data_IF_262355008794
#
_entry.id   IF_262355008794
#
_cell.length_a   1.000
_cell.length_b   1.000
_cell.length_c   1.000
_cell.angle_alpha   90.00
_cell.angle_beta   90.00
_cell.angle_gamma   90.00
#
_symmetry.space_group_name_H-M   'P 1'
#
loop_
_entity.id
_entity.type
_entity.pdbx_description
1 polymer ?
#
# COMPACT_ATOMS: atom_id res chain seq x y z
N UNK A 1 32.11 -0.94 52.95
CA UNK A 1 31.36 -0.20 52.82
C UNK A 1 30.67 -0.73 51.36
N UNK A 2 30.38 -1.96 51.28
CA UNK A 2 28.43 -1.97 50.78
C UNK A 2 28.57 -0.40 49.77
N UNK A 3 27.97 -0.99 48.66
CA UNK A 3 26.71 -0.67 47.70
C UNK A 3 26.54 -1.32 46.40
N UNK A 4 25.97 -2.20 46.34
CA UNK A 4 25.83 -2.91 45.13
C UNK A 4 24.56 -1.85 44.25
N UNK A 5 24.43 -1.45 43.43
CA UNK A 5 23.96 -1.01 42.16
C UNK A 5 23.41 -1.91 41.25
N UNK A 6 22.72 -2.48 41.56
CA UNK A 6 21.62 -3.66 40.59
C UNK A 6 21.35 -2.30 39.30
N UNK A 7 21.95 -2.19 38.21
CA UNK A 7 21.19 -2.04 37.12
C UNK A 7 19.77 -2.95 36.28
N UNK A 8 19.04 -2.59 36.92
CA UNK A 8 17.99 -3.30 35.84
C UNK A 8 16.94 -1.74 35.35
N UNK A 9 17.10 -2.00 34.24
CA UNK A 9 16.35 -0.66 33.05
C UNK A 9 16.47 -1.45 31.71
N UNK A 10 15.95 -2.18 31.27
CA UNK A 10 14.68 -2.24 30.76
C UNK A 10 14.83 -2.06 29.12
N UNK A 11 14.77 -3.29 28.57
CA UNK A 11 14.53 -3.30 27.38
C UNK A 11 13.35 -2.75 26.75
N UNK A 12 13.84 -1.87 26.01
CA UNK A 12 12.76 -1.76 25.14
C UNK A 12 12.05 -2.09 24.18
N UNK A 13 10.82 -2.70 24.15
CA UNK A 13 10.70 -3.00 23.34
C UNK A 13 9.83 -2.35 22.33
N UNK A 14 10.65 -2.04 21.33
CA UNK A 14 10.38 -1.32 19.76
C UNK A 14 9.14 -2.52 19.40
N UNK A 15 8.03 -1.77 19.51
CA UNK A 15 6.34 -1.87 18.75
C UNK A 15 6.71 -1.85 17.05
N UNK A 16 7.15 -3.24 16.44
CA UNK A 16 7.13 -3.08 15.32
C UNK A 16 5.77 -2.86 14.64
N UNK A 17 5.51 -1.89 14.35
CA UNK A 17 4.13 -1.55 13.62
C UNK A 17 4.43 -2.20 12.39
N UNK A 18 3.29 -3.36 11.77
CA UNK A 18 3.59 -4.18 10.83
C UNK A 18 2.88 -3.28 9.53
N UNK A 19 3.57 -3.04 8.54
CA UNK A 19 2.39 -2.35 7.70
C UNK A 19 1.15 -3.03 7.25
N UNK A 20 0.43 -3.33 7.62
CA UNK A 20 -0.54 -4.33 7.16
C UNK A 20 -0.49 -3.77 5.32
N UNK A 21 -0.07 -4.48 4.32
CA UNK A 21 -0.49 -4.66 3.08
C UNK A 21 -1.75 -5.70 3.22
N UNK A 22 -2.53 -4.96 2.56
CA UNK A 22 -4.27 -5.81 1.80
C UNK A 22 -4.05 -5.92 0.82
N UNK A 23 -5.01 -7.36 0.66
CA UNK A 23 -5.39 -7.58 -0.62
C UNK A 23 -6.32 -6.92 -1.22
N UNK A 24 -6.33 -6.51 -2.48
CA UNK A 24 -7.44 -5.67 -3.14
C UNK A 24 -7.54 -6.29 -4.38
N UNK A 25 -8.95 -6.08 -5.17
CA UNK A 25 -8.83 -6.28 -6.29
C UNK A 25 -9.62 -4.47 -6.69
N UNK A 26 -9.06 -4.20 -8.26
CA UNK A 26 -9.46 -3.31 -8.99
C UNK A 26 -11.00 -3.40 -9.54
N UNK A 27 -11.55 -2.68 -8.77
CA UNK A 27 -13.54 -2.26 -9.27
C UNK A 27 -13.75 -1.33 -9.21
N UNK A 28 -13.82 -0.76 -10.65
CA UNK A 28 -14.64 0.61 -11.15
C UNK A 28 -16.08 -0.02 -11.61
N UNK A 29 -17.12 0.60 -10.89
CA UNK A 29 -18.50 0.10 -11.27
C UNK A 29 -19.05 0.42 -12.74
N UNK A 30 -18.24 1.07 -13.41
CA UNK A 30 -18.68 1.35 -14.53
C UNK A 30 -18.30 0.62 -15.84
N UNK A 31 -17.43 -0.31 -14.72
CA UNK A 31 -16.38 -1.38 -16.10
C UNK A 31 -15.42 -1.11 -16.73
N UNK A 32 -15.17 0.64 -16.46
CA UNK A 32 -13.50 0.91 -17.06
C UNK A 32 -12.34 0.24 -16.52
N UNK A 33 -11.33 0.49 -17.05
CA UNK A 33 -9.70 0.29 -16.64
C UNK A 33 -9.54 1.77 -16.41
N UNK A 34 -8.82 1.20 -15.00
CA UNK A 34 -8.61 2.41 -13.93
C UNK A 34 -7.24 2.59 -14.15
N UNK A 35 -7.13 4.50 -14.31
CA UNK A 35 -5.49 4.83 -14.44
C UNK A 35 -4.47 4.23 -13.37
N UNK A 36 -3.60 4.37 -13.74
CA UNK A 36 -2.92 4.28 -12.89
C UNK A 36 -1.68 5.22 -12.72
N UNK A 37 -0.84 6.07 -11.96
CA UNK A 37 -0.09 7.23 -12.25
C UNK A 37 1.45 7.10 -11.42
N UNK A 38 2.37 7.84 -11.69
CA UNK A 38 3.38 7.69 -10.56
C UNK A 38 3.15 8.50 -9.39
N UNK A 39 2.89 9.15 -9.26
CA UNK A 39 2.09 9.92 -7.60
C UNK A 39 0.81 10.43 -7.99
N UNK A 40 0.31 10.76 -6.39
CA UNK A 40 -0.83 11.63 -6.54
C UNK A 40 -0.59 12.82 -7.95
N UNK A 41 -2.08 12.78 -8.54
CA UNK A 41 -1.87 13.39 -9.96
C UNK A 41 -0.74 13.91 -10.99
N UNK A 42 -0.22 12.60 -10.50
CA UNK A 42 1.14 12.96 -11.32
C UNK A 42 1.15 12.67 -12.79
N UNK A 43 1.97 11.75 -13.01
CA UNK A 43 2.25 10.91 -15.00
C UNK A 43 1.31 9.94 -14.81
N UNK A 44 0.39 9.97 -15.60
CA UNK A 44 -0.06 8.65 -16.33
C UNK A 44 0.54 7.20 -16.70
N UNK A 45 0.82 6.46 -15.84
CA UNK A 45 2.21 5.20 -16.26
C UNK A 45 1.76 4.39 -17.16
N UNK A 46 -0.45 3.74 -17.02
CA UNK A 46 -0.97 2.72 -17.58
C UNK A 46 -2.29 2.70 -16.62
N UNK A 47 -2.96 1.94 -17.84
CA UNK A 47 -4.54 1.19 -16.76
C UNK A 47 -4.32 -0.32 -15.86
N UNK A 48 -5.22 -0.62 -15.26
CA UNK A 48 -5.00 -1.63 -15.08
C UNK A 48 -7.03 -2.11 -15.18
N UNK A 49 -6.66 -3.49 -15.80
CA UNK A 49 -8.48 -3.27 -16.07
C UNK A 49 -8.76 -4.26 -14.62
N UNK A 50 -10.74 -4.18 -14.74
CA UNK A 50 -11.37 -5.29 -13.60
C UNK A 50 -10.89 -6.34 -13.00
N UNK A 51 -11.01 -6.02 -11.75
CA UNK A 51 -10.56 -7.88 -11.36
C UNK A 51 -9.36 -7.77 -11.07
N UNK A 52 -8.36 -7.22 -11.21
CA UNK A 52 -6.56 -7.20 -11.46
C UNK A 52 -6.45 -7.42 -9.82
N UNK A 53 -5.97 -8.11 -9.20
CA UNK A 53 -5.68 -8.40 -7.85
C UNK A 53 -4.38 -7.67 -7.71
N UNK A 54 -4.21 -6.76 -6.58
CA UNK A 54 -3.08 -5.66 -6.39
C UNK A 54 -2.86 -6.19 -4.33
N UNK A 55 -1.82 -5.71 -4.68
CA UNK A 55 -1.61 -5.50 -2.73
C UNK A 55 -1.61 -3.85 -2.54
N UNK A 56 -2.28 -3.32 -1.25
CA UNK A 56 -2.06 -2.03 -0.86
C UNK A 56 -1.79 -1.67 0.31
N UNK A 57 -0.63 -1.03 0.81
CA UNK A 57 -0.83 -0.60 2.00
C UNK A 57 -2.23 0.07 3.14
N UNK A 58 -3.21 0.72 2.13
CA UNK A 58 -4.34 1.34 2.54
C UNK A 58 -4.06 2.49 3.26
N UNK A 59 -2.65 2.92 3.29
CA UNK A 59 -2.42 4.26 3.45
C UNK A 59 -2.43 5.17 2.26
N UNK A 60 -3.35 6.35 2.35
CA UNK A 60 -3.96 7.41 1.27
C UNK A 60 -3.47 8.38 1.99
N UNK A 61 -3.24 9.36 0.36
CA UNK A 61 -2.94 10.82 0.26
C UNK A 61 -4.17 11.47 -0.60
N UNK A 62 -4.86 12.31 -0.09
CA UNK A 62 -6.11 12.99 -1.06
C UNK A 62 -6.86 12.20 -1.68
N UNK A 63 -6.95 10.52 -1.15
CA UNK A 63 -7.67 9.85 -1.61
C UNK A 63 -7.15 8.79 -2.62
N UNK A 64 -5.78 9.42 -2.90
CA UNK A 64 -5.05 8.40 -3.37
C UNK A 64 -4.38 7.43 -3.05
N UNK A 65 -3.92 5.96 -3.69
CA UNK A 65 -3.86 4.60 -2.59
C UNK A 65 -2.61 4.22 -3.10
N UNK A 66 -1.11 3.96 -2.81
CA UNK A 66 -0.07 2.80 -3.70
C UNK A 66 -0.50 1.65 -3.74
N UNK A 67 -0.18 1.07 -5.00
CA UNK A 67 -0.65 -0.11 -5.35
C UNK A 67 0.44 -0.87 -5.91
N UNK A 68 0.84 -2.06 -4.95
CA UNK A 68 1.47 -3.02 -6.42
C UNK A 68 1.00 -4.48 -7.01
N UNK A 69 1.68 -5.42 -7.68
CA UNK A 69 0.92 -6.28 -8.81
C UNK A 69 2.05 -7.23 -9.07
N UNK A 70 1.92 -8.89 -9.01
CA UNK A 70 3.08 -9.01 -9.23
C UNK A 70 3.56 -9.41 -10.87
N UNK A 71 3.02 -9.22 -11.34
CA UNK A 71 3.95 -8.97 -12.88
C UNK A 71 4.05 -7.57 -13.63
N UNK A 72 5.09 -6.95 -14.34
CA UNK A 72 4.98 -5.79 -14.40
C UNK A 72 3.63 -5.60 -15.92
N UNK A 73 2.81 -4.81 -15.44
CA UNK A 73 2.04 -4.39 -16.72
C UNK A 73 2.24 -3.67 -17.65
N UNK A 74 2.68 -2.26 -17.26
CA UNK A 74 2.58 -0.80 -17.53
C UNK A 74 3.75 -0.16 -17.74
N UNK A 75 4.32 -0.07 -18.72
CA UNK A 75 5.69 0.47 -18.66
C UNK A 75 6.85 -0.13 -17.83
N UNK A 76 6.76 -1.58 -17.54
CA UNK A 76 7.98 -2.35 -17.10
C UNK A 76 7.91 -1.83 -15.33
N UNK A 77 6.30 -1.36 -14.53
CA UNK A 77 6.28 -1.09 -13.72
C UNK A 77 5.79 -2.20 -12.89
N UNK A 78 5.76 -2.33 -11.80
CA UNK A 78 4.97 -3.38 -10.78
C UNK A 78 4.03 -2.53 -9.77
N UNK A 79 4.45 -1.69 -10.02
CA UNK A 79 3.22 -0.45 -9.08
C UNK A 79 3.06 0.82 -8.95
N UNK A 80 2.34 1.87 -8.25
CA UNK A 80 2.16 3.01 -8.75
C UNK A 80 0.81 3.82 -7.86
N UNK A 81 0.02 4.35 -8.05
CA UNK A 81 -0.77 5.48 -7.68
C UNK A 81 -2.54 5.40 -7.78
N UNK A 82 -3.59 4.70 -7.43
CA UNK A 82 -4.72 4.69 -7.65
C UNK A 82 -5.64 5.48 -6.65
N UNK A 83 -7.21 5.73 -7.11
CA UNK A 83 -7.79 6.36 -6.24
C UNK A 83 -8.41 5.14 -5.66
N UNK A 84 -8.62 5.33 -4.07
CA UNK A 84 -9.12 4.41 -3.09
C UNK A 84 -9.98 3.83 -3.72
N UNK A 85 -11.28 4.66 -4.33
CA UNK A 85 -12.59 4.36 -4.67
C UNK A 85 -12.86 3.31 -5.51
N UNK A 86 -11.30 3.17 -6.05
CA UNK A 86 -11.14 1.88 -7.33
C UNK A 86 -11.20 0.40 -6.86
N UNK A 87 -10.60 0.61 -5.02
CA UNK A 87 -10.41 -0.46 -4.83
C UNK A 87 -11.51 -1.39 -3.88
N UNK A 88 -11.86 -2.79 -3.84
CA UNK A 88 -12.44 -3.65 -3.08
C UNK A 88 -11.07 -4.41 -2.19
N UNK A 89 -11.30 -3.97 -1.50
CA UNK A 89 -9.74 -4.98 -0.35
C UNK A 89 -10.69 -6.04 0.61
N UNK A 90 -9.91 -6.70 0.22
CA UNK A 90 -10.86 -8.15 1.36
C UNK A 90 -9.91 -7.84 2.82
N UNK A 91 -10.53 -7.71 3.82
CA UNK A 91 -9.52 -7.50 5.52
C UNK A 91 -9.79 -9.42 6.13
#
# INVERSE_FOLDING_TARGET
MKSAFHIIAGMAMLAFSSAHAASCQINDTSGMPVNVRSDPDGQLIGQLKNGTRVQSDLSSVGGWVYISWDKPALNNANSGWVYRSFLRCNK
#
